data_IF_135201123124
#
_entry.id   IF_135201123124
#
_cell.length_a   1.000
_cell.length_b   1.000
_cell.length_c   1.000
_cell.angle_alpha   90.00
_cell.angle_beta   90.00
_cell.angle_gamma   90.00
#
_symmetry.space_group_name_H-M   'P 1'
#
loop_
_entity.id
_entity.type
_entity.pdbx_description
1 polymer ?
#
# COMPACT_ATOMS: atom_id res chain seq x y z
N UNK A 1 8.96 1.07 4.37
CA UNK A 1 8.95 1.50 3.20
C UNK A 1 9.73 3.10 2.82
N UNK A 2 9.13 3.91 3.28
CA UNK A 2 9.97 5.56 3.42
C UNK A 2 11.05 5.26 3.24
N UNK A 3 11.75 4.86 4.32
CA UNK A 3 13.14 4.76 4.25
C UNK A 3 13.44 3.60 3.18
N UNK A 4 13.30 2.62 2.66
CA UNK A 4 13.83 1.59 1.56
C UNK A 4 13.60 2.41 0.20
N UNK A 5 12.28 2.97 0.20
CA UNK A 5 12.32 4.48 -1.13
C UNK A 5 13.26 5.03 -0.47
N UNK A 6 13.80 5.80 -0.27
CA UNK A 6 14.54 7.10 -0.12
C UNK A 6 13.83 8.42 -0.23
N UNK A 7 12.47 7.87 0.32
CA UNK A 7 10.74 8.78 0.83
C UNK A 7 10.96 9.38 1.92
N UNK A 8 12.04 10.13 2.60
CA UNK A 8 12.45 10.06 3.99
C UNK A 8 11.72 11.81 4.37
N UNK A 9 11.39 12.46 3.06
CA UNK A 9 11.04 13.67 3.93
C UNK A 9 9.85 14.19 3.07
N UNK A 10 8.41 14.18 3.12
CA UNK A 10 7.70 14.61 2.56
C UNK A 10 7.28 15.83 2.60
N UNK A 11 7.90 16.92 3.28
CA UNK A 11 7.39 18.11 3.20
C UNK A 11 7.48 18.65 1.80
N UNK A 12 6.07 19.72 2.01
CA UNK A 12 5.56 20.57 0.84
C UNK A 12 4.51 19.20 -0.03
N UNK A 13 4.59 18.27 0.23
CA UNK A 13 3.99 17.31 -0.32
C UNK A 13 2.67 17.20 0.15
N UNK A 14 1.85 16.82 -0.91
CA UNK A 14 -0.12 16.67 -1.13
C UNK A 14 -0.34 15.14 -1.28
N UNK A 15 -0.37 14.71 -0.63
CA UNK A 15 -0.58 12.67 -0.61
C UNK A 15 -1.92 12.82 -0.36
N UNK A 16 -2.41 11.53 -0.69
CA UNK A 16 -3.22 10.34 -0.71
C UNK A 16 -3.29 9.38 -0.32
N UNK A 17 -3.91 9.00 1.05
CA UNK A 17 -3.73 7.16 1.39
C UNK A 17 -5.34 6.77 0.87
N UNK A 18 -4.98 5.52 -0.01
CA UNK A 18 -6.14 4.93 -0.27
C UNK A 18 -6.55 4.05 0.31
N UNK A 19 -7.29 3.87 1.02
CA UNK A 19 -7.68 2.89 1.98
C UNK A 19 -7.02 2.92 3.57
N UNK A 20 -7.11 4.26 3.85
CA UNK A 20 -6.63 4.93 5.83
C UNK A 20 -7.19 3.73 6.41
N UNK A 21 -8.33 3.63 6.52
CA UNK A 21 -8.73 2.83 7.34
C UNK A 21 -8.72 3.25 9.11
N UNK A 22 -8.44 2.80 9.77
CA UNK A 22 -7.42 3.77 11.42
C UNK A 22 -6.37 5.05 11.19
N UNK A 23 -5.88 4.97 9.56
CA UNK A 23 -5.38 6.04 9.99
C UNK A 23 -3.79 5.90 9.85
N UNK A 24 -2.92 4.82 9.63
CA UNK A 24 -1.60 3.92 9.85
C UNK A 24 -0.75 4.93 9.07
N UNK A 25 -1.35 4.94 7.52
CA UNK A 25 -0.65 5.26 6.58
C UNK A 25 -0.61 6.95 6.54
N UNK A 26 -1.64 7.24 7.01
CA UNK A 26 -1.96 8.62 7.20
C UNK A 26 -0.99 9.34 8.68
N UNK A 27 -0.95 9.01 9.41
CA UNK A 27 -0.29 8.95 10.43
C UNK A 27 1.10 9.27 10.37
N UNK A 28 2.05 7.97 9.76
CA UNK A 28 3.15 7.86 8.98
C UNK A 28 3.55 9.02 7.71
N UNK A 29 2.53 9.72 6.99
CA UNK A 29 2.76 10.34 6.40
C UNK A 29 2.82 12.04 7.00
N UNK A 30 2.37 12.55 7.72
CA UNK A 30 1.80 13.02 8.36
C UNK A 30 3.04 13.65 9.41
N UNK A 31 3.87 12.63 10.08
CA UNK A 31 5.19 12.69 10.95
C UNK A 31 6.48 12.50 9.91
N UNK A 32 6.06 12.28 8.75
CA UNK A 32 7.38 12.67 7.58
C UNK A 32 7.08 13.86 7.07
N UNK A 33 6.05 15.11 7.44
CA UNK A 33 6.02 16.32 7.28
C UNK A 33 4.93 16.69 5.96
N UNK A 34 4.67 15.76 5.32
CA UNK A 34 3.46 16.24 4.13
C UNK A 34 2.66 17.00 4.81
N UNK A 35 2.27 18.08 3.50
CA UNK A 35 1.61 18.90 3.68
C UNK A 35 0.26 19.53 3.62
N UNK A 36 -0.47 18.19 3.07
CA UNK A 36 -1.71 17.20 3.09
C UNK A 36 -1.85 16.22 2.78
N UNK A 37 -3.24 15.27 3.67
CA UNK A 37 -2.70 14.07 3.32
C UNK A 37 -4.79 13.95 3.25
N UNK A 38 -5.20 13.24 1.82
CA UNK A 38 -6.21 13.18 1.26
C UNK A 38 -6.98 11.52 2.13
N UNK A 39 -7.17 11.36 3.30
CA UNK A 39 -7.78 10.26 3.79
C UNK A 39 -8.85 9.46 3.10
N UNK A 40 -8.63 8.67 2.03
CA UNK A 40 -9.85 7.94 1.46
C UNK A 40 -10.21 6.55 2.01
N UNK A 41 -11.54 5.85 2.07
CA UNK A 41 -11.82 5.20 2.47
C UNK A 41 -13.06 4.85 2.19
N UNK A 42 -13.47 3.68 2.11
CA UNK A 42 -15.13 3.20 1.42
C UNK A 42 -15.72 3.10 2.86
N UNK A 43 -14.84 3.23 4.18
CA UNK A 43 -15.67 2.75 5.66
C UNK A 43 -16.15 4.13 6.03
N UNK A 44 -16.58 4.86 6.96
CA UNK A 44 -17.00 5.21 7.86
C UNK A 44 -16.83 5.67 9.14
N UNK A 45 -16.19 6.90 9.78
CA UNK A 45 -15.91 6.69 11.81
C UNK A 45 -14.84 5.61 11.94
N UNK A 46 -14.28 5.12 10.91
CA UNK A 46 -12.94 4.26 11.22
C UNK A 46 -11.89 4.89 12.25
N UNK A 47 -11.47 6.21 10.83
CA UNK A 47 -10.46 6.63 11.00
C UNK A 47 -9.97 7.17 12.83
N UNK A 48 -9.01 7.38 13.17
CA UNK A 48 -8.74 7.94 14.45
C UNK A 48 -8.56 9.12 14.55
N UNK A 49 -9.76 9.23 15.39
CA UNK A 49 -9.85 10.94 16.04
C UNK A 49 -8.77 11.72 16.28
N UNK A 50 -7.54 11.66 16.24
CA UNK A 50 -6.13 12.40 16.60
C UNK A 50 -5.93 12.83 15.10
N UNK A 51 -6.35 12.02 14.14
CA UNK A 51 -5.86 12.07 12.24
C UNK A 51 -6.92 12.93 12.03
N UNK A 52 -8.40 12.63 12.33
CA UNK A 52 -9.23 12.93 12.13
C UNK A 52 -9.27 14.64 12.31
N UNK A 53 -8.70 15.28 13.23
CA UNK A 53 -9.04 16.32 13.61
C UNK A 53 -7.38 17.10 13.51
N UNK A 54 -6.45 16.20 12.82
CA UNK A 54 -5.09 17.00 12.53
C UNK A 54 -5.50 17.72 10.93
N UNK A 55 -5.51 19.43 11.15
CA UNK A 55 -5.63 20.68 10.13
C UNK A 55 -5.20 19.91 8.79
N UNK A 56 -4.25 19.09 8.91
CA UNK A 56 -3.60 19.00 7.40
C UNK A 56 -4.17 17.72 6.60
N UNK A 57 -4.86 16.87 6.99
CA UNK A 57 -6.31 15.85 6.62
C UNK A 57 -7.71 16.29 6.20
N UNK A 58 -7.65 16.04 5.36
CA UNK A 58 -8.63 15.96 4.52
C UNK A 58 -9.46 14.15 4.65
N UNK A 59 -10.33 14.40 5.41
CA UNK A 59 -11.37 12.90 5.46
C UNK A 59 -12.40 12.61 4.41
N UNK A 60 -12.03 11.97 3.85
CA UNK A 60 -13.07 11.25 2.45
C UNK A 60 -13.81 9.82 2.59
N UNK A 61 -14.36 9.77 3.34
CA UNK A 61 -15.21 8.42 4.02
C UNK A 61 -16.03 8.24 3.01
N UNK A 62 -16.70 6.89 3.17
CA UNK A 62 -17.58 6.21 2.13
C UNK A 62 -16.88 6.72 1.08
N UNK A 63 -15.92 6.85 0.43
CA UNK A 63 -15.74 7.36 -1.29
C UNK A 63 -14.64 6.07 -1.43
N UNK A 64 -15.38 5.77 -2.71
CA UNK A 64 -14.68 4.68 -3.36
C UNK A 64 -13.73 5.07 -4.25
N UNK A 65 -12.18 4.99 -4.18
CA UNK A 65 -11.08 5.06 -4.89
C UNK A 65 -11.22 5.14 -6.38
N UNK A 66 -12.20 4.01 -6.91
CA UNK A 66 -12.19 3.94 -8.31
C UNK A 66 -12.97 4.85 -8.90
N UNK A 67 -14.09 5.88 -8.13
CA UNK A 67 -14.74 6.68 -8.50
C UNK A 67 -14.04 8.53 -8.78
N UNK A 68 -13.32 8.17 -7.77
CA UNK A 68 -12.53 9.87 -7.74
C UNK A 68 -12.06 9.78 -9.09
N UNK A 69 -12.63 10.99 -9.53
CA UNK A 69 -11.84 11.50 -11.02
C UNK A 69 -10.37 12.41 -10.98
N UNK A 70 -10.62 13.03 -10.03
CA UNK A 70 -9.86 14.79 -9.97
C UNK A 70 -9.74 14.69 -8.18
N UNK A 71 -8.31 15.43 -7.74
CA UNK A 71 -8.68 16.42 -6.53
C UNK A 71 -8.12 17.54 -6.68
N UNK A 72 -8.70 18.80 -6.35
CA UNK A 72 -8.46 20.15 -6.67
C UNK A 72 -6.87 20.90 -6.48
N UNK A 73 -6.44 19.69 -6.20
CA UNK A 73 -4.88 20.15 -6.27
C UNK A 73 -4.11 18.69 -6.80
N UNK A 74 -2.47 19.41 -7.07
CA UNK A 74 -1.81 18.07 -7.34
C UNK A 74 -1.21 17.13 -6.52
N UNK A 75 -1.31 15.76 -6.87
CA UNK A 75 -0.83 15.12 -6.08
C UNK A 75 0.37 14.78 -6.52
N UNK A 76 1.46 14.69 -5.25
CA UNK A 76 2.68 14.36 -5.10
C UNK A 76 3.07 13.08 -5.20
N UNK A 77 2.55 12.08 -3.98
CA UNK A 77 2.58 10.70 -3.63
C UNK A 77 0.76 10.27 -3.19
N UNK A 78 0.97 9.34 -3.85
CA UNK A 78 -0.48 8.19 -3.74
C UNK A 78 -0.05 7.12 -2.66
N UNK A 79 -0.50 6.94 -1.92
CA UNK A 79 -0.29 5.65 -0.70
C UNK A 79 -1.40 4.41 -0.83
N UNK A 80 -0.76 3.53 -1.16
CA UNK A 80 -2.60 2.51 -1.64
C UNK A 80 -2.35 1.15 -0.74
N UNK A 81 -3.10 1.11 0.72
CA UNK A 81 -3.39 -0.66 1.82
C UNK A 81 -4.74 -0.49 1.18
N UNK A 82 -5.55 -1.08 0.03
CA UNK A 82 -6.57 -1.41 -0.03
C UNK A 82 -6.88 -2.57 -0.12
N UNK A 83 -7.83 -3.57 0.36
CA UNK A 83 -8.33 -4.38 0.79
C UNK A 83 -9.71 -4.72 0.10
N UNK A 84 -9.72 -6.75 -0.73
CA UNK A 84 -10.35 -6.85 -1.60
C UNK A 84 -10.61 -6.00 -3.04
N UNK A 85 -9.72 -5.51 -3.38
CA UNK A 85 -9.76 -4.99 -4.51
C UNK A 85 -8.09 -5.11 -5.17
N UNK A 86 -7.78 -5.13 -6.60
CA UNK A 86 -6.52 -5.37 -7.14
C UNK A 86 -6.30 -4.17 -7.62
N UNK A 87 -5.25 -3.68 -7.24
CA UNK A 87 -4.12 -2.73 -7.49
C UNK A 87 -4.26 -2.64 -9.25
N UNK A 88 -4.38 -3.85 -9.97
CA UNK A 88 -4.93 -3.34 -11.27
C UNK A 88 -5.90 -2.78 -11.66
N UNK A 89 -6.86 -2.47 -10.77
CA UNK A 89 -8.42 -1.62 -10.92
C UNK A 89 -7.86 -0.35 -10.27
N UNK A 90 -7.18 -0.13 -9.64
CA UNK A 90 -6.75 1.12 -8.48
C UNK A 90 -5.71 2.05 -9.75
N UNK A 91 -4.46 1.22 -10.01
CA UNK A 91 -3.80 2.41 -11.02
C UNK A 91 -4.05 3.33 -11.65
N UNK A 92 -4.92 2.34 -12.68
CA UNK A 92 -5.41 2.99 -13.52
C UNK A 92 -6.08 4.51 -13.36
N UNK A 93 -6.42 4.49 -12.21
CA UNK A 93 -7.25 5.65 -11.85
C UNK A 93 -6.10 6.48 -11.03
N UNK A 94 -5.69 6.41 -10.52
CA UNK A 94 -4.74 6.86 -9.75
C UNK A 94 -3.69 7.99 -10.75
N UNK A 95 -3.28 6.73 -11.51
CA UNK A 95 -2.50 7.63 -12.48
C UNK A 95 -2.83 8.73 -12.93
N UNK A 96 -4.38 9.38 -12.98
CA UNK A 96 -4.64 10.43 -13.54
C UNK A 96 -4.75 12.13 -12.25
N UNK A 97 -4.43 11.33 -10.96
CA UNK A 97 -4.68 12.07 -9.63
C UNK A 97 -2.94 13.11 -9.92
N UNK A 98 -2.16 11.83 -10.32
CA UNK A 98 -0.83 12.29 -9.77
C UNK A 98 -0.21 13.47 -11.03
N UNK A 99 0.73 14.27 -10.69
CA UNK A 99 1.36 15.53 -10.64
C UNK A 99 2.12 15.07 -11.59
N UNK A 100 1.79 15.36 -12.92
CA UNK A 100 3.54 16.17 -14.02
C UNK A 100 4.41 16.47 -13.33
N UNK A 101 5.71 16.64 -13.31
CA UNK A 101 6.32 15.60 -14.19
C UNK A 101 6.80 14.66 -13.42
N UNK A 102 6.57 14.20 -12.49
CA UNK A 102 6.99 12.75 -11.41
C UNK A 102 6.04 12.87 -9.86
N UNK A 103 4.94 12.01 -10.54
CA UNK A 103 4.47 11.61 -9.49
C UNK A 103 4.68 10.50 -8.95
N UNK A 104 4.09 9.99 -7.69
CA UNK A 104 4.87 8.61 -6.94
C UNK A 104 3.84 7.58 -6.25
N UNK A 105 3.95 6.62 -6.33
CA UNK A 105 2.59 5.58 -5.55
C UNK A 105 3.58 4.93 -4.57
N UNK A 106 3.41 4.30 -3.58
CA UNK A 106 3.81 3.47 -2.88
C UNK A 106 2.61 2.73 -2.17
N UNK A 107 2.44 1.40 -3.04
CA UNK A 107 1.57 0.67 -2.95
C UNK A 107 1.78 -1.15 -2.30
N UNK A 108 0.79 -1.58 -1.22
CA UNK A 108 0.93 -2.74 -0.77
C UNK A 108 0.13 -3.35 -1.68
N UNK A 109 1.36 -4.28 -1.92
CA UNK A 109 0.77 -5.71 -2.82
C UNK A 109 0.23 -6.76 -2.07
N UNK A 110 -0.89 -7.08 -1.97
CA UNK A 110 -1.36 -8.23 -1.40
C UNK A 110 -1.27 -9.47 -2.15
N UNK A 111 -0.70 -10.52 -1.76
CA UNK A 111 -1.15 -11.43 -2.95
C UNK A 111 -2.40 -12.44 -2.93
N UNK A 112 -2.93 -12.35 -1.49
CA UNK A 112 -4.33 -12.99 -1.83
C UNK A 112 -5.95 -12.13 -2.19
N UNK A 113 -5.24 -10.78 -2.68
CA UNK A 113 -6.36 -9.69 -2.98
C UNK A 113 -5.54 -10.22 -4.81
N UNK A 114 -4.89 -10.80 -5.22
CA UNK A 114 -4.22 -10.63 -6.49
C UNK A 114 -4.18 -11.57 -7.39
N UNK A 115 -3.94 -12.74 -6.43
CA UNK A 115 -4.21 -14.28 -6.61
C UNK A 115 -5.52 -14.60 -7.20
N UNK A 116 -5.89 -15.73 -8.21
CA UNK A 116 -6.64 -16.30 -8.55
C UNK A 116 -7.86 -16.69 -7.49
N UNK A 117 -9.06 -16.75 -7.63
CA UNK A 117 -10.42 -17.40 -6.81
C UNK A 117 -9.77 -18.33 -5.92
N UNK A 118 -8.81 -19.32 -7.13
CA UNK A 118 -8.52 -20.83 -6.48
C UNK A 118 -7.59 -20.92 -5.99
N UNK A 119 -7.19 -19.97 -5.92
CA UNK A 119 -5.48 -20.23 -5.17
C UNK A 119 -5.60 -19.61 -3.70
N UNK A 120 -6.57 -18.47 -3.89
CA UNK A 120 -6.68 -17.85 -2.69
C UNK A 120 -7.50 -19.03 -2.08
N UNK A 121 -8.75 -20.29 -2.42
CA UNK A 121 -9.56 -20.77 -1.39
C UNK A 121 -8.86 -21.90 -1.64
N UNK A 122 -7.44 -22.86 -1.90
CA UNK A 122 -6.78 -23.84 -1.39
C UNK A 122 -6.26 -23.19 0.05
N UNK A 123 -5.83 -22.23 0.56
CA UNK A 123 -5.15 -21.70 0.87
C UNK A 123 -5.72 -20.85 2.41
N UNK A 124 -7.01 -21.07 2.59
CA UNK A 124 -8.04 -20.39 3.31
C UNK A 124 -8.32 -18.87 3.55
N UNK A 125 -7.88 -18.37 2.52
CA UNK A 125 -7.34 -16.76 2.33
C UNK A 125 -5.98 -16.51 2.26
N UNK A 126 -5.02 -17.70 3.08
CA UNK A 126 -3.36 -17.42 2.72
C UNK A 126 -2.84 -17.92 1.85
N UNK A 127 -2.05 -17.14 0.93
CA UNK A 127 -1.47 -17.53 0.09
C UNK A 127 0.17 -17.89 1.04
N UNK A 128 0.83 -18.52 0.77
CA UNK A 128 2.14 -19.61 1.35
C UNK A 128 3.29 -19.59 0.26
N UNK A 129 2.73 -20.13 -0.67
CA UNK A 129 3.76 -20.83 -2.02
C UNK A 129 4.63 -19.22 -2.58
N UNK A 130 5.84 -19.47 -2.38
CA UNK A 130 6.80 -18.30 -3.43
C UNK A 130 6.21 -18.36 -4.44
N UNK A 131 6.08 -19.04 -5.16
CA UNK A 131 6.32 -19.09 -6.80
C UNK A 131 4.57 -18.64 -6.90
N UNK A 132 3.19 -18.51 -6.12
CA UNK A 132 2.57 -17.56 -6.26
C UNK A 132 2.27 -15.93 -6.06
N UNK A 133 3.81 -16.49 -5.11
CA UNK A 133 4.16 -14.28 -4.77
C UNK A 133 4.99 -14.01 -5.97
N UNK A 134 5.65 -14.61 -6.66
CA UNK A 134 6.25 -14.03 -8.05
C UNK A 134 5.55 -14.20 -8.80
N UNK A 135 4.54 -14.74 -9.08
CA UNK A 135 3.81 -14.89 -10.11
C UNK A 135 2.84 -13.59 -9.96
N UNK A 136 2.33 -13.53 -9.20
CA UNK A 136 1.58 -12.01 -8.04
C UNK A 136 2.16 -10.94 -8.59
N UNK A 137 3.44 -10.70 -8.31
CA UNK A 137 4.52 -9.42 -8.07
C UNK A 137 4.30 -9.13 -9.53
N UNK A 138 4.86 -10.21 -10.57
CA UNK A 138 5.21 -10.17 -11.88
C UNK A 138 4.03 -9.49 -12.39
N UNK A 139 2.66 -10.17 -12.45
CA UNK A 139 1.54 -9.49 -12.85
C UNK A 139 1.28 -8.18 -12.50
N UNK A 140 1.56 -7.80 -11.02
CA UNK A 140 1.16 -6.67 -10.70
C UNK A 140 2.00 -5.62 -11.46
N UNK A 141 3.64 -5.60 -11.43
CA UNK A 141 4.27 -4.51 -11.82
C UNK A 141 4.61 -4.56 -13.14
N UNK A 142 3.95 -5.33 -14.57
CA UNK A 142 4.53 -5.87 -15.20
C UNK A 142 3.07 -4.61 -16.16
N UNK A 143 1.63 -5.02 -15.02
CA UNK A 143 0.33 -3.85 -15.42
C UNK A 143 0.47 -2.85 -15.17
N UNK A 144 1.83 -2.36 -13.85
CA UNK A 144 1.95 -1.13 -13.58
C UNK A 144 2.66 -0.17 -14.92
N UNK A 145 3.55 -1.22 -15.47
CA UNK A 145 4.49 -1.08 -16.52
C UNK A 145 3.53 -0.54 -17.91
N UNK A 146 2.87 -1.33 -17.79
CA UNK A 146 1.98 -0.66 -19.46
C UNK A 146 1.04 0.26 -19.33
N UNK A 147 0.37 0.83 -17.85
CA UNK A 147 -0.46 1.65 -16.97
C UNK A 147 0.80 3.13 -17.59
N UNK A 148 1.74 2.68 -17.45
CA UNK A 148 2.85 3.80 -18.00
C UNK A 148 3.49 4.36 -16.48
N UNK A 149 3.64 3.67 -15.58
CA UNK A 149 4.57 3.28 -14.27
C UNK A 149 6.17 3.06 -14.46
N UNK A 150 7.08 3.39 -13.71
CA UNK A 150 8.10 2.60 -13.63
C UNK A 150 8.03 1.95 -12.21
N UNK A 151 8.35 1.07 -11.87
CA UNK A 151 8.72 0.35 -10.86
C UNK A 151 10.17 0.28 -10.08
N UNK A 152 10.28 1.81 -9.26
CA UNK A 152 11.73 1.98 -9.04
C UNK A 152 12.03 1.07 -7.93
N UNK A 153 11.50 -0.01 -7.09
CA UNK A 153 11.92 -0.33 -5.63
C UNK A 153 10.48 -1.29 -5.43
N UNK A 154 11.45 -2.49 -4.67
CA UNK A 154 9.97 -3.73 -4.61
C UNK A 154 10.61 -3.97 -3.07
N UNK A 155 10.05 -4.50 -2.01
CA UNK A 155 10.71 -4.69 -1.02
C UNK A 155 9.35 -5.82 0.11
N UNK A 156 9.42 -6.39 0.68
CA UNK A 156 8.69 -7.65 1.26
C UNK A 156 8.07 -6.77 2.83
N UNK A 157 7.09 -6.57 3.11
CA UNK A 157 6.46 -5.87 3.84
C UNK A 157 7.06 -6.18 5.11
N UNK A 158 7.83 -5.35 6.28
CA UNK A 158 8.22 -6.16 7.99
C UNK A 158 6.64 -6.58 8.54
N UNK A 159 5.67 -6.25 8.05
CA UNK A 159 4.39 -6.72 9.30
C UNK A 159 3.76 -7.43 7.92
N UNK A 160 3.29 -8.68 8.68
CA UNK A 160 2.07 -9.60 8.23
C UNK A 160 0.75 -9.25 8.15
N UNK A 161 0.34 -9.56 6.93
CA UNK A 161 -1.46 -9.38 6.96
C UNK A 161 -2.11 -10.41 7.67
N UNK A 162 -3.06 -9.77 7.63
CA UNK A 162 -4.05 -11.30 8.58
C UNK A 162 -4.03 -12.36 7.94
N UNK A 163 -3.94 -13.00 9.19
CA UNK A 163 -3.65 -14.73 9.32
C UNK A 163 -2.43 -15.15 8.74
N UNK A 164 -1.39 -14.28 9.31
CA UNK A 164 0.09 -14.25 8.16
C UNK A 164 0.39 -14.10 7.13
N UNK A 165 -0.50 -13.69 6.09
CA UNK A 165 -0.29 -13.18 4.74
C UNK A 165 0.93 -12.55 4.30
N UNK A 166 1.97 -12.90 3.64
CA UNK A 166 2.96 -12.31 3.46
C UNK A 166 2.44 -11.10 2.24
N UNK A 167 3.38 -9.33 2.62
CA UNK A 167 2.70 -8.67 1.48
C UNK A 167 4.22 -7.87 1.27
N UNK A 168 3.60 -7.26 0.03
CA UNK A 168 4.92 -6.11 -0.32
C UNK A 168 4.65 -4.87 -0.51
N UNK A 169 5.68 -3.99 -0.56
CA UNK A 169 5.71 -2.99 -0.68
C UNK A 169 6.23 -2.45 -2.69
N UNK A 170 5.36 -1.68 -3.34
CA UNK A 170 6.35 -1.56 -4.35
C UNK A 170 5.84 0.28 -4.66
N UNK A 171 7.34 0.21 -5.03
CA UNK A 171 7.28 2.00 -5.36
C UNK A 171 7.06 2.07 -6.63
N UNK A 172 6.51 3.00 -7.10
CA UNK A 172 6.07 3.22 -8.63
C UNK A 172 5.95 4.41 -8.80
N UNK A 173 6.83 5.27 -10.05
CA UNK A 173 6.37 6.80 -10.13
C UNK A 173 6.34 6.84 -11.78
N UNK A 174 5.48 7.41 -11.37
CA UNK A 174 4.53 8.02 -12.90
C UNK A 174 4.69 9.51 -13.53
N UNK A 175 4.97 9.90 -14.55
CA UNK A 175 5.08 8.64 -15.64
C UNK A 175 6.30 8.31 -15.88
N UNK A 176 6.37 7.10 -16.17
CA UNK A 176 7.56 6.51 -15.97
C UNK A 176 8.21 6.66 -17.34
N UNK A 177 9.57 7.02 -17.44
CA UNK A 177 10.59 7.44 -18.48
C UNK A 177 11.52 5.86 -18.90
N UNK A 178 11.64 4.83 -18.14
CA UNK A 178 12.15 3.95 -18.54
C UNK A 178 11.32 2.30 -17.83
N UNK A 179 11.07 1.45 -18.55
CA UNK A 179 10.84 0.00 -18.22
C UNK A 179 11.83 -0.60 -16.87
N UNK A 180 10.90 -0.67 -16.13
CA UNK A 180 11.65 -1.90 -15.21
C UNK A 180 12.63 -2.91 -15.36
N UNK A 181 13.71 -3.72 -14.91
CA UNK A 181 13.33 -4.81 -14.56
C UNK A 181 12.65 -5.77 -13.78
N UNK A 182 11.55 -6.04 -13.84
CA UNK A 182 10.63 -6.84 -13.00
C UNK A 182 11.31 -7.72 -11.98
N UNK A 183 12.05 -8.79 -13.14
CA UNK A 183 12.23 -10.07 -12.78
C UNK A 183 13.26 -9.57 -11.65
N UNK A 184 14.50 -8.58 -11.82
CA UNK A 184 15.61 -8.64 -11.00
C UNK A 184 15.18 -7.81 -9.93
N UNK A 185 14.00 -7.35 -9.70
CA UNK A 185 13.03 -6.44 -8.93
C UNK A 185 12.69 -7.73 -7.41
N UNK A 186 12.07 -8.88 -8.41
CA UNK A 186 11.54 -10.08 -7.60
C UNK A 186 12.16 -10.43 -7.18
N UNK A 187 13.67 -11.46 -8.14
CA UNK A 187 14.58 -11.95 -7.52
C UNK A 187 15.46 -11.49 -6.33
N UNK A 188 15.63 -9.84 -6.20
CA UNK A 188 16.12 -9.48 -5.04
C UNK A 188 15.54 -9.27 -3.61
N UNK A 189 14.54 -10.05 -3.86
CA UNK A 189 13.63 -10.24 -2.25
C UNK A 189 14.40 -11.34 -1.37
N UNK A 190 14.08 -11.06 -0.05
CA UNK A 190 14.74 -12.39 0.78
C UNK A 190 13.95 -13.19 0.59
N UNK A 191 13.72 -14.65 -0.65
CA UNK A 191 12.72 -15.53 -0.31
C UNK A 191 12.97 -16.20 0.79
N UNK A 192 14.58 -16.69 1.29
CA UNK A 192 14.71 -17.52 2.61
C UNK A 192 14.88 -17.00 3.45
N UNK A 193 14.73 -15.98 4.16
CA UNK A 193 14.07 -15.80 5.19
C UNK A 193 12.70 -16.18 5.65
N UNK A 194 12.69 -17.30 6.58
CA UNK A 194 11.69 -17.98 7.10
C UNK A 194 11.09 -17.03 8.12
N UNK A 195 9.88 -16.93 8.27
CA UNK A 195 8.67 -16.13 9.45
C UNK A 195 9.29 -17.03 10.39
N UNK A 196 10.25 -15.94 11.07
CA UNK A 196 10.09 -15.29 12.01
C UNK A 196 9.00 -14.99 13.33
N UNK A 197 8.24 -16.13 13.18
CA UNK A 197 7.30 -16.56 14.11
C UNK A 197 7.15 -16.69 15.22
N UNK A 198 7.95 -16.27 16.51
CA UNK A 198 8.04 -16.01 17.71
C UNK A 198 8.58 -15.30 18.30
N UNK A 199 7.48 -13.84 18.61
CA UNK A 199 7.23 -13.12 19.30
C UNK A 199 6.89 -14.40 20.76
N UNK A 200 7.58 -14.62 21.83
CA UNK A 200 6.02 -15.03 22.60
C UNK A 200 4.80 -14.13 23.10
N UNK A 201 3.91 -14.48 23.40
CA UNK A 201 2.36 -13.32 23.60
C UNK A 201 2.60 -12.82 24.68
N UNK A 202 2.34 -11.88 24.87
CA UNK A 202 2.47 -10.63 26.09
C UNK A 202 1.16 -11.79 26.96
N UNK A 203 1.48 -12.10 28.04
CA UNK A 203 0.50 -11.95 28.99
C UNK A 203 -0.77 -11.68 29.08
N UNK A 204 -1.91 -12.09 28.88
CA UNK A 204 -3.31 -11.88 29.55
C UNK A 204 -3.30 -10.62 30.79
N UNK A 205 -3.80 -10.18 31.06
CA UNK A 205 -3.82 -9.16 32.41
C UNK A 205 -4.99 -10.36 33.14
N UNK A 206 -4.76 -10.82 33.81
CA UNK A 206 -5.45 -11.71 35.32
C UNK A 206 -7.03 -10.46 35.64
N UNK A 207 -7.60 -11.28 35.20
CA UNK A 207 -8.83 -10.64 35.45
C UNK A 207 -8.94 -10.54 37.28
N UNK A 208 -9.14 -9.79 37.86
CA UNK A 208 -9.73 -9.69 39.49
C UNK A 208 -10.64 -9.41 39.42
N UNK A 209 -11.50 -10.78 39.78
CA UNK A 209 -12.76 -11.17 40.04
C UNK A 209 -12.62 -10.14 42.16
N UNK A 210 -13.59 -9.29 41.73
CA UNK A 210 -14.17 -8.85 43.66
C UNK A 210 -15.04 -8.18 43.15
#
# INVERSE_FOLDING_TARGET
ALQAFHLTSLADRVCVDVGASTGGFTDCLLQHGAKKVFAVDVGYGVLDWKIRNDTRVVVMEKQNARYITTFHEPIDLVVIDASFISLRTLLPVVRQWLNAPKGEVVALIKPQFEAGRSETARGSGVIRDPEIHRAVLRQVLEFAQKEGYTAEGLIRSPLTGPKGNIEFLAHLIYPGETPADVERLIEGLPWNEGTTADQPGQPEPEGKLK
#
